data_IF_523880168840
#
_entry.id   IF_523880168840
#
_cell.length_a   1.000
_cell.length_b   1.000
_cell.length_c   1.000
_cell.angle_alpha   90.00
_cell.angle_beta   90.00
_cell.angle_gamma   90.00
#
_symmetry.space_group_name_H-M   'P 1'
#
loop_
_entity.id
_entity.type
_entity.pdbx_description
1 polymer ?
#
# COMPACT_ATOMS: atom_id res chain seq x y z
N UNK A 1 68.14 -17.91 5.65
CA UNK A 1 67.36 -17.32 4.86
C UNK A 1 65.93 -18.10 4.36
N UNK A 2 64.87 -17.84 5.12
CA UNK A 2 63.84 -18.76 5.18
C UNK A 2 63.03 -17.46 4.84
N UNK A 3 62.51 -17.78 3.38
CA UNK A 3 61.64 -17.32 2.63
C UNK A 3 59.68 -17.77 3.03
N UNK A 4 59.46 -16.72 3.75
CA UNK A 4 57.67 -16.70 3.65
C UNK A 4 57.21 -16.40 2.48
N UNK A 5 56.45 -17.08 1.96
CA UNK A 5 55.52 -16.52 0.83
C UNK A 5 54.38 -16.92 1.53
N UNK A 6 53.62 -15.55 1.90
CA UNK A 6 52.21 -15.27 2.16
C UNK A 6 51.03 -15.13 1.20
N UNK A 7 50.10 -16.12 0.90
CA UNK A 7 49.32 -16.46 0.29
C UNK A 7 47.76 -15.73 0.52
N UNK A 8 47.66 -14.31 0.20
CA UNK A 8 47.01 -14.08 0.61
C UNK A 8 45.82 -14.32 -0.51
N UNK A 9 44.36 -15.52 -0.08
CA UNK A 9 43.98 -15.53 -0.65
C UNK A 9 42.36 -14.50 -0.38
N UNK A 10 42.26 -13.84 -1.45
CA UNK A 10 40.60 -12.56 -1.66
C UNK A 10 39.34 -13.26 -1.92
N UNK A 11 38.63 -13.56 -1.14
CA UNK A 11 37.60 -14.30 -1.39
C UNK A 11 36.41 -13.02 -1.58
N UNK A 12 36.16 -13.52 -3.12
CA UNK A 12 35.44 -12.49 -3.92
C UNK A 12 33.47 -13.07 -3.50
N UNK A 13 33.12 -12.33 -2.26
CA UNK A 13 31.91 -12.66 -1.68
C UNK A 13 31.32 -11.43 -2.84
N UNK A 14 30.45 -12.59 -3.87
CA UNK A 14 29.70 -12.06 -4.69
C UNK A 14 28.07 -11.74 -3.90
N UNK A 15 28.08 -10.36 -3.34
CA UNK A 15 27.16 -10.00 -2.61
C UNK A 15 25.65 -9.89 -3.91
N UNK A 16 24.64 -11.01 -3.38
CA UNK A 16 23.76 -10.85 -4.61
C UNK A 16 22.51 -10.15 -4.13
N UNK A 17 22.57 -8.53 -4.72
CA UNK A 17 22.36 -7.43 -4.20
C UNK A 17 20.23 -8.42 -4.52
N UNK A 18 19.57 -8.52 -3.47
CA UNK A 18 18.52 -9.05 -3.08
C UNK A 18 17.24 -7.76 -3.69
N UNK A 19 16.75 -8.10 -4.85
CA UNK A 19 16.19 -6.92 -5.18
C UNK A 19 14.68 -6.96 -4.14
N UNK A 20 14.48 -5.91 -3.59
CA UNK A 20 13.20 -6.20 -2.80
C UNK A 20 12.07 -6.10 -4.17
N UNK A 21 11.48 -7.33 -3.66
CA UNK A 21 9.87 -7.47 -4.22
C UNK A 21 9.32 -5.84 -4.58
N UNK A 22 8.73 -5.60 -5.92
CA UNK A 22 8.01 -4.80 -6.31
C UNK A 22 6.69 -4.93 -5.61
N UNK A 23 6.00 -3.52 -4.50
CA UNK A 23 5.41 -3.93 -4.29
C UNK A 23 3.60 -4.25 -5.23
N UNK A 24 4.02 -3.52 -6.19
CA UNK A 24 2.62 -3.35 -7.26
C UNK A 24 3.32 -4.19 -8.48
N UNK A 25 4.28 -5.43 -8.26
CA UNK A 25 4.70 -6.20 -9.28
C UNK A 25 2.65 -7.24 -9.43
N UNK A 26 2.23 -6.95 -11.03
CA UNK A 26 1.13 -7.86 -11.07
C UNK A 26 1.04 -9.07 -11.06
N UNK A 27 2.36 -9.60 -10.69
CA UNK A 27 2.49 -10.82 -11.08
C UNK A 27 2.51 -11.41 -9.41
N UNK A 28 2.43 -10.95 -8.69
CA UNK A 28 2.06 -11.14 -6.82
C UNK A 28 1.31 -10.62 -6.88
N UNK A 29 0.84 -11.30 -5.37
CA UNK A 29 -0.50 -10.86 -4.41
C UNK A 29 0.23 -10.90 -2.86
N UNK A 30 -0.10 -9.34 -2.66
CA UNK A 30 0.66 -8.85 -1.39
C UNK A 30 -0.07 -9.40 -0.20
N UNK A 31 0.68 -9.52 0.68
CA UNK A 31 -0.41 -10.13 2.40
C UNK A 31 -0.17 -9.12 3.34
N UNK A 32 -1.20 -8.13 3.49
CA UNK A 32 -1.67 -7.13 4.58
C UNK A 32 -2.03 -7.81 5.71
N UNK A 33 -2.23 -7.84 6.97
CA UNK A 33 -2.43 -8.27 7.95
C UNK A 33 -2.72 -6.74 9.16
N UNK A 34 -3.74 -6.53 9.48
CA UNK A 34 -4.35 -5.46 10.23
C UNK A 34 -4.39 -5.32 11.35
N UNK A 35 -4.06 -5.19 12.56
CA UNK A 35 -4.08 -5.64 13.81
C UNK A 35 -4.80 -4.27 14.33
N UNK A 36 -6.30 -3.81 15.15
CA UNK A 36 -6.62 -3.34 15.97
C UNK A 36 -6.74 -3.36 17.48
N UNK A 37 -6.79 -2.31 18.18
CA UNK A 37 -6.80 -2.36 19.74
C UNK A 37 -8.43 -2.84 19.78
N UNK A 38 -9.31 -2.68 19.39
CA UNK A 38 -10.77 -3.12 19.75
C UNK A 38 -11.49 -3.59 18.76
N UNK A 39 -12.60 -4.61 19.13
CA UNK A 39 -12.96 -5.29 18.59
C UNK A 39 -14.44 -4.70 17.26
N UNK A 40 -14.36 -4.00 17.67
CA UNK A 40 -15.73 -3.09 17.11
C UNK A 40 -15.15 -2.53 16.25
N UNK A 41 -13.84 -2.66 15.59
CA UNK A 41 -13.23 -1.72 14.75
C UNK A 41 -13.78 -1.43 13.40
N UNK A 42 -14.79 -2.13 13.04
CA UNK A 42 -16.02 -1.56 11.70
C UNK A 42 -16.61 -0.32 12.25
N UNK A 43 -17.14 -0.60 13.22
CA UNK A 43 -17.65 0.83 13.73
C UNK A 43 -17.43 1.94 14.12
N UNK A 44 -16.15 1.76 14.24
CA UNK A 44 -15.44 3.09 14.90
C UNK A 44 -14.99 3.87 13.30
N UNK A 45 -14.44 2.85 12.90
CA UNK A 45 -14.49 3.45 10.67
C UNK A 45 -15.36 3.74 10.25
N UNK A 46 -16.91 3.26 10.20
CA UNK A 46 -18.16 3.89 10.03
C UNK A 46 -18.09 4.99 10.40
N UNK A 47 -18.05 5.08 12.08
CA UNK A 47 -18.19 6.28 12.78
C UNK A 47 -17.19 7.35 12.72
N UNK A 48 -15.87 7.01 12.07
CA UNK A 48 -15.01 8.52 11.45
C UNK A 48 -15.10 8.80 10.20
N UNK A 49 -15.59 7.82 9.25
CA UNK A 49 -15.93 8.17 7.68
C UNK A 49 -17.12 9.06 7.57
N UNK A 50 -18.04 8.88 9.02
CA UNK A 50 -19.51 9.75 8.85
C UNK A 50 -19.21 11.13 9.59
N UNK A 51 -18.34 10.93 10.29
CA UNK A 51 -17.44 12.37 11.24
C UNK A 51 -16.91 13.59 10.47
N UNK A 52 -15.49 12.57 9.71
CA UNK A 52 -14.78 13.41 9.05
C UNK A 52 -14.28 12.55 7.93
N UNK A 53 -14.02 12.30 6.94
CA UNK A 53 -13.09 11.51 5.81
C UNK A 53 -11.98 11.68 6.19
N UNK A 54 -11.37 12.21 6.54
CA UNK A 54 -10.00 12.71 6.52
C UNK A 54 -9.38 11.75 8.05
N UNK A 55 -10.51 11.90 8.96
CA UNK A 55 -9.66 11.48 10.12
C UNK A 55 -9.34 9.57 9.76
N UNK A 56 -8.63 9.24 10.42
CA UNK A 56 -8.11 7.83 10.37
C UNK A 56 -7.83 7.35 11.77
N UNK A 57 -8.10 5.79 12.17
CA UNK A 57 -8.42 5.28 13.37
C UNK A 57 -6.55 4.26 13.58
N UNK A 58 -6.49 5.01 14.52
CA UNK A 58 -5.01 4.79 14.70
C UNK A 58 -5.26 3.36 15.58
N UNK A 59 -4.33 2.14 14.57
CA UNK A 59 -3.93 0.90 14.89
C UNK A 59 -2.54 0.29 15.37
N UNK A 60 -2.64 -0.53 16.31
CA UNK A 60 -1.05 -0.85 16.81
C UNK A 60 -0.05 -1.43 16.07
N UNK A 61 -0.78 -1.57 15.01
CA UNK A 61 0.08 -2.46 13.65
C UNK A 61 -0.57 -3.02 12.60
N UNK A 62 0.18 -2.88 11.51
CA UNK A 62 0.10 -3.17 10.10
C UNK A 62 1.24 -4.06 10.10
N UNK A 63 1.12 -5.59 9.31
CA UNK A 63 2.28 -5.97 9.02
C UNK A 63 1.75 -6.36 7.47
N UNK A 64 3.18 -6.09 6.63
CA UNK A 64 2.72 -5.99 4.93
C UNK A 64 3.70 -7.09 4.45
N UNK A 65 3.61 -8.38 3.69
CA UNK A 65 5.02 -8.82 3.81
C UNK A 65 5.52 -9.68 4.42
N UNK A 66 4.86 -9.75 5.85
CA UNK A 66 6.03 -9.88 6.86
C UNK A 66 6.98 -9.04 7.83
N UNK A 67 6.52 -7.90 7.06
CA UNK A 67 7.53 -6.30 7.83
C UNK A 67 6.13 -5.79 8.50
N UNK A 68 6.50 -5.62 9.81
CA UNK A 68 5.45 -4.65 10.92
C UNK A 68 5.93 -3.06 10.80
N UNK A 69 4.60 -2.66 10.67
CA UNK A 69 4.64 -1.29 10.75
C UNK A 69 3.75 -1.10 12.28
N UNK A 70 3.99 -0.05 13.21
CA UNK A 70 3.19 0.15 14.40
C UNK A 70 2.81 1.56 14.14
N UNK A 71 1.53 1.96 15.22
CA UNK A 71 1.19 3.31 14.68
C UNK A 71 0.97 3.99 13.53
N UNK A 72 -0.17 2.69 12.66
CA UNK A 72 -0.68 3.40 11.59
C UNK A 72 -2.26 3.79 11.49
N UNK A 73 -2.33 4.82 10.72
CA UNK A 73 -3.37 4.50 10.39
C UNK A 73 -4.21 4.22 9.57
N UNK A 74 -5.56 3.80 9.94
CA UNK A 74 -6.86 3.06 8.84
C UNK A 74 -7.66 3.73 8.62
N UNK A 75 -8.33 3.90 7.53
CA UNK A 75 -9.57 4.53 7.27
C UNK A 75 -10.69 3.98 6.40
N UNK A 76 -11.75 4.02 6.15
CA UNK A 76 -12.38 3.86 5.00
C UNK A 76 -12.35 4.65 3.94
N UNK A 77 -12.71 4.60 2.61
CA UNK A 77 -12.16 5.37 1.56
C UNK A 77 -13.83 5.22 0.93
N UNK A 78 -13.61 6.56 -0.18
CA UNK A 78 -14.57 6.24 -1.47
C UNK A 78 -15.90 6.48 -0.81
N UNK A 79 -16.52 6.65 -2.28
CA UNK A 79 -17.81 7.73 -2.61
C UNK A 79 -19.25 6.73 -2.38
N UNK A 80 -18.91 6.12 -3.57
CA UNK A 80 -20.14 5.67 -4.26
C UNK A 80 -19.41 4.04 -3.74
N UNK A 81 -18.32 3.88 -3.55
CA UNK A 81 -17.60 2.26 -3.32
C UNK A 81 -18.08 1.63 -1.85
N UNK A 82 -18.34 2.63 -0.87
CA UNK A 82 -18.60 2.45 0.94
C UNK A 82 -19.44 2.58 1.11
N UNK A 83 -20.36 1.71 1.95
CA UNK A 83 -21.58 1.80 2.79
C UNK A 83 -21.31 0.80 4.15
N UNK A 84 -21.85 2.06 4.77
CA UNK A 84 -21.95 0.58 6.64
C UNK A 84 -22.53 -0.29 6.59
N UNK A 85 -23.50 -0.65 5.04
CA UNK A 85 -24.18 -2.45 5.11
C UNK A 85 -23.85 -3.08 4.41
N UNK A 86 -22.71 -2.38 3.63
CA UNK A 86 -21.30 -3.48 3.34
C UNK A 86 -20.44 -4.25 3.88
N UNK A 87 -20.02 -5.51 3.74
CA UNK A 87 -19.57 -6.46 4.72
C UNK A 87 -18.46 -6.37 3.87
N UNK A 88 -17.85 -5.18 3.04
CA UNK A 88 -16.37 -5.31 2.79
C UNK A 88 -16.12 -3.75 1.84
N UNK A 89 -15.64 -2.49 3.36
CA UNK A 89 -15.36 -1.47 2.63
C UNK A 89 -14.03 -1.19 2.15
N UNK A 90 -13.93 -0.52 1.03
CA UNK A 90 -12.34 -0.19 0.44
C UNK A 90 -11.40 0.66 1.86
N UNK A 91 -10.53 0.49 2.12
CA UNK A 91 -9.44 0.56 3.02
C UNK A 91 -8.19 1.93 2.27
N UNK A 92 -7.82 2.61 3.27
CA UNK A 92 -6.74 3.63 2.84
C UNK A 92 -5.83 3.48 4.31
N UNK A 93 -4.57 3.43 4.29
CA UNK A 93 -3.64 2.66 5.27
C UNK A 93 -2.55 3.83 5.30
N UNK A 94 -2.36 4.85 6.46
CA UNK A 94 -1.42 5.53 6.46
C UNK A 94 -0.10 5.46 7.38
N UNK A 95 1.09 4.45 6.70
CA UNK A 95 1.91 4.30 7.48
C UNK A 95 2.63 4.80 8.37
N UNK A 96 2.90 6.27 8.08
CA UNK A 96 3.84 7.34 8.63
C UNK A 96 2.70 8.26 9.31
N UNK A 97 1.59 8.10 9.55
CA UNK A 97 0.35 9.03 10.22
C UNK A 97 0.95 9.61 11.34
N UNK A 98 1.61 8.32 12.23
CA UNK A 98 2.44 8.96 13.39
C UNK A 98 4.12 9.42 13.20
N UNK A 99 4.19 8.28 13.08
CA UNK A 99 5.88 8.16 12.73
C UNK A 99 6.39 8.58 11.53
N UNK A 100 6.65 10.00 11.50
CA UNK A 100 7.16 10.70 10.08
C UNK A 100 8.61 9.34 9.54
N UNK A 101 8.17 9.44 8.42
CA UNK A 101 9.25 8.70 7.50
C UNK A 101 9.10 6.90 7.73
N UNK A 102 8.39 6.61 8.50
CA UNK A 102 7.81 4.60 7.98
C UNK A 102 6.99 4.83 6.87
N UNK A 103 7.87 3.48 6.04
CA UNK A 103 7.40 3.31 5.04
C UNK A 103 7.98 1.48 4.20
N UNK A 104 6.97 1.26 3.71
CA UNK A 104 7.00 0.30 2.66
C UNK A 104 7.97 0.47 1.61
N UNK A 105 9.00 0.11 1.87
CA UNK A 105 10.06 0.61 0.32
C UNK A 105 9.60 2.07 -0.56
N UNK A 106 9.56 3.25 0.40
CA UNK A 106 9.26 4.23 -0.22
C UNK A 106 7.91 4.74 -0.06
N UNK A 107 6.90 3.66 0.53
CA UNK A 107 5.39 3.44 0.36
C UNK A 107 4.91 4.19 1.52
N UNK A 108 4.36 5.20 1.87
CA UNK A 108 3.86 5.55 2.92
C UNK A 108 2.10 5.51 2.94
N UNK A 109 1.46 5.53 1.76
CA UNK A 109 -0.03 5.35 1.65
C UNK A 109 -0.53 3.93 0.90
N UNK A 110 -1.19 3.09 1.42
CA UNK A 110 -1.74 2.16 0.70
C UNK A 110 -3.53 2.26 0.60
N UNK A 111 -3.33 2.21 -0.88
CA UNK A 111 -5.19 2.33 -1.18
C UNK A 111 -5.77 0.73 -1.64
N UNK A 112 -6.58 0.60 -0.63
CA UNK A 112 -6.78 -0.99 -0.89
C UNK A 112 -8.77 -0.85 -1.57
N UNK A 113 -8.68 -1.37 -2.67
CA UNK A 113 -10.62 -1.12 -3.26
C UNK A 113 -11.05 -2.24 -3.16
N UNK A 114 -12.10 -2.36 -2.79
CA UNK A 114 -13.14 -3.57 -2.75
C UNK A 114 -13.99 -4.32 -4.09
N UNK A 115 -13.56 -3.46 -5.37
CA UNK A 115 -14.25 -4.29 -6.84
C UNK A 115 -15.85 -3.58 -6.40
N UNK A 116 -15.86 -2.95 -5.77
CA UNK A 116 -17.67 -2.90 -5.97
C UNK A 116 -18.50 -2.98 -6.87
N UNK A 117 -18.10 -2.45 -8.19
CA UNK A 117 -18.57 -2.64 -9.07
C UNK A 117 -18.33 -3.58 -10.19
N UNK A 118 -17.36 -4.22 -9.64
CA UNK A 118 -16.41 -4.87 -10.49
C UNK A 118 -16.49 -6.48 -10.25
N UNK A 119 -17.24 -7.45 -10.89
CA UNK A 119 -17.89 -9.01 -10.63
C UNK A 119 -16.50 -9.63 -10.64
N UNK A 120 -15.44 -9.04 -11.74
CA UNK A 120 -14.14 -9.41 -12.49
C UNK A 120 -13.10 -9.43 -11.49
N UNK A 121 -12.82 -8.35 -10.71
CA UNK A 121 -12.11 -7.84 -9.53
C UNK A 121 -10.71 -7.47 -10.11
N UNK A 122 -10.82 -7.27 -12.17
CA UNK A 122 -9.67 -7.40 -12.96
C UNK A 122 -9.32 -6.38 -13.28
N UNK A 123 -10.88 -5.25 -14.01
CA UNK A 123 -11.17 -4.11 -14.90
C UNK A 123 -10.04 -3.21 -14.24
N UNK A 124 -9.95 -2.42 -13.35
CA UNK A 124 -8.77 -1.58 -12.57
C UNK A 124 -7.80 -1.84 -12.85
N UNK A 125 -6.97 -3.13 -13.13
CA UNK A 125 -5.49 -3.56 -13.02
C UNK A 125 -5.18 -3.35 -14.56
N UNK A 126 -6.23 -4.50 -15.66
CA UNK A 126 -6.28 -4.39 -16.88
C UNK A 126 -5.92 -3.24 -17.40
N UNK A 127 -6.98 -2.11 -16.88
CA UNK A 127 -7.27 -0.77 -17.69
C UNK A 127 -5.80 -0.15 -17.15
N UNK A 128 -5.54 -0.18 -16.12
CA UNK A 128 -3.98 0.60 -15.68
C UNK A 128 -2.62 -0.63 -16.38
N UNK A 129 -2.79 -1.63 -16.88
CA UNK A 129 -1.75 -1.88 -17.27
C UNK A 129 -1.90 -2.00 -19.02
N UNK A 130 -3.07 -1.01 -19.40
CA UNK A 130 -2.61 -0.75 -21.10
C UNK A 130 -2.94 0.62 -20.92
N UNK A 131 -2.96 1.41 -19.84
CA UNK A 131 -3.20 2.76 -19.99
C UNK A 131 -1.57 2.81 -20.13
N UNK A 132 -0.90 1.98 -18.97
CA UNK A 132 0.63 2.31 -18.87
C UNK A 132 1.68 2.29 -20.10
N UNK A 133 1.23 1.61 -21.35
CA UNK A 133 1.51 1.97 -22.37
C UNK A 133 1.65 3.32 -23.35
N UNK A 134 0.56 4.10 -22.94
CA UNK A 134 0.34 5.49 -23.33
C UNK A 134 0.13 6.11 -22.72
N UNK A 135 0.15 6.38 -21.14
CA UNK A 135 0.37 7.85 -20.15
C UNK A 135 1.26 7.10 -19.09
N UNK A 136 1.18 7.98 -17.97
CA UNK A 136 1.49 8.03 -16.46
C UNK A 136 0.68 7.75 -15.83
N UNK A 137 0.33 5.98 -15.36
CA UNK A 137 -0.77 5.99 -14.83
C UNK A 137 -0.21 5.36 -13.50
N UNK A 138 -1.15 5.01 -12.17
CA UNK A 138 -0.92 4.40 -11.31
C UNK A 138 -0.93 2.53 -11.23
N UNK A 139 0.30 2.11 -10.94
CA UNK A 139 0.44 0.44 -10.64
C UNK A 139 -0.88 0.17 -9.85
N UNK A 140 -1.15 -1.60 -9.78
CA UNK A 140 -1.69 -2.19 -9.36
C UNK A 140 -1.73 -3.61 -9.17
N UNK A 141 -2.33 -3.87 -8.44
CA UNK A 141 -2.34 -5.69 -8.22
C UNK A 141 -3.05 -6.09 -7.25
N UNK A 142 -3.02 -7.49 -6.63
CA UNK A 142 -3.99 -7.80 -5.73
C UNK A 142 -3.34 -7.78 -4.11
N UNK A 143 -4.32 -7.58 -3.28
CA UNK A 143 -3.48 -8.04 -1.87
C UNK A 143 -4.59 -8.35 -0.93
N UNK A 144 -4.15 -9.74 -0.09
CA UNK A 144 -5.14 -10.37 1.00
C UNK A 144 -4.94 -9.86 2.26
N UNK A 145 -5.98 -9.56 2.42
CA UNK A 145 -6.01 -8.76 3.87
C UNK A 145 -6.79 -9.58 4.71
N UNK A 146 -5.95 -9.09 5.76
CA UNK A 146 -6.26 -9.91 7.63
C UNK A 146 -6.90 -8.69 8.37
N UNK A 147 -7.97 -9.33 8.90
CA UNK A 147 -8.02 -8.28 10.45
C UNK A 147 -8.07 -8.76 11.35
N UNK A 148 -7.73 -8.70 12.74
CA UNK A 148 -7.57 -9.32 13.70
C UNK A 148 -7.02 -10.84 13.88
N UNK A 149 -6.55 -11.26 12.61
CA UNK A 149 -5.93 -12.29 12.17
C UNK A 149 -6.79 -13.22 11.44
N UNK A 150 -8.29 -12.63 11.25
CA UNK A 150 -9.21 -13.17 10.03
C UNK A 150 -8.75 -13.04 9.08
N UNK A 151 -8.75 -13.58 8.12
CA UNK A 151 -8.82 -13.49 6.40
C UNK A 151 -10.58 -12.74 6.06
N UNK A 152 -10.04 -11.36 5.62
CA UNK A 152 -11.43 -10.81 5.39
C UNK A 152 -11.48 -10.93 3.77
N UNK A 153 -10.26 -11.36 2.89
CA UNK A 153 -10.82 -10.99 1.41
C UNK A 153 -9.63 -10.13 0.57
N UNK A 154 -9.89 -10.18 -0.76
CA UNK A 154 -8.77 -10.12 -1.85
C UNK A 154 -9.59 -8.46 -2.23
N UNK A 155 -8.02 -7.36 -2.18
CA UNK A 155 -8.50 -6.57 -2.48
C UNK A 155 -8.00 -5.73 -4.05
N UNK A 156 -8.03 -4.95 -4.02
CA UNK A 156 -7.02 -4.36 -5.50
C UNK A 156 -6.24 -3.09 -4.61
N UNK A 157 -4.86 -3.59 -4.52
CA UNK A 157 -4.04 -2.80 -3.92
C UNK A 157 -3.35 -1.52 -5.23
N UNK A 158 -3.81 -0.47 -4.94
CA UNK A 158 -3.27 0.48 -6.06
C UNK A 158 -2.75 1.32 -5.70
N UNK A 159 -1.47 2.32 -6.52
CA UNK A 159 -0.50 3.14 -5.71
C UNK A 159 -1.06 4.32 -5.68
N UNK A 160 -0.67 5.17 -4.80
CA UNK A 160 -1.62 6.67 -4.30
C UNK A 160 -0.91 7.74 -5.42
N UNK A 161 -1.29 8.36 -6.22
CA UNK A 161 -1.37 9.14 -6.98
C UNK A 161 -0.83 10.74 -5.64
N UNK A 162 -0.14 10.63 -5.61
CA UNK A 162 0.65 11.62 -4.53
C UNK A 162 2.06 11.74 -4.40
N UNK A 163 2.50 13.06 -4.19
CA UNK A 163 3.75 14.05 -4.20
C UNK A 163 4.70 12.82 -4.49
N UNK A 164 5.34 11.86 -4.26
CA UNK A 164 6.25 10.60 -4.59
C UNK A 164 5.33 10.07 -6.36
N UNK A 165 4.61 10.13 -6.18
CA UNK A 165 4.27 9.50 -7.78
C UNK A 165 4.46 10.64 -8.82
N UNK A 166 4.37 11.84 -8.46
CA UNK A 166 4.36 12.68 -8.98
C UNK A 166 5.52 13.27 -9.58
N UNK A 167 7.00 12.98 -8.43
CA UNK A 167 8.25 13.23 -8.74
C UNK A 167 8.58 11.89 -9.64
N UNK A 168 8.37 10.98 -9.32
CA UNK A 168 8.38 9.56 -9.82
C UNK A 168 8.66 9.64 -11.44
N UNK A 169 6.98 10.54 -12.34
CA UNK A 169 6.85 9.85 -13.47
C UNK A 169 6.85 11.67 -14.03
N UNK A 170 6.74 12.35 -12.99
CA UNK A 170 6.21 13.59 -13.80
C UNK A 170 7.03 14.53 -13.65
N UNK A 171 8.14 14.07 -13.14
CA UNK A 171 9.78 15.18 -12.54
C UNK A 171 9.42 16.37 -12.15
N UNK A 172 8.50 16.64 -11.35
CA UNK A 172 8.21 17.90 -10.68
C UNK A 172 7.95 17.75 -9.21
N UNK A 173 8.84 18.84 -8.12
CA UNK A 173 9.39 18.62 -6.90
C UNK A 173 7.95 17.96 -6.15
N UNK A 174 6.57 18.35 -6.92
CA UNK A 174 5.55 17.58 -5.78
C UNK A 174 5.12 19.36 -5.19
N UNK A 175 5.31 19.93 -5.55
CA UNK A 175 4.84 21.25 -4.73
C UNK A 175 3.87 22.28 -5.88
N UNK A 176 3.71 21.67 -6.96
CA UNK A 176 3.17 22.39 -7.74
C UNK A 176 1.47 22.38 -7.47
N UNK A 177 0.39 22.93 -8.14
CA UNK A 177 -0.90 22.93 -7.63
C UNK A 177 -1.20 21.32 -8.22
N UNK A 178 -1.53 20.11 -7.25
CA UNK A 178 -2.12 19.26 -7.73
C UNK A 178 -4.26 19.13 -7.91
N UNK A 179 -4.75 18.83 -8.14
CA UNK A 179 -5.92 19.34 -8.70
C UNK A 179 -7.10 17.61 -8.67
N UNK A 180 -7.17 16.94 -7.87
CA UNK A 180 -8.07 15.58 -7.66
C UNK A 180 -9.43 15.95 -8.29
N UNK A 181 -9.33 15.41 -9.36
CA UNK A 181 -11.23 15.22 -9.74
C UNK A 181 -12.47 14.61 -9.59
N UNK A 182 -12.71 15.07 -8.74
CA UNK A 182 -13.83 14.22 -8.49
C UNK A 182 -15.29 14.54 -8.67
N UNK A 183 -15.84 14.29 -9.66
CA UNK A 183 -17.09 14.30 -9.66
C UNK A 183 -17.99 13.79 -9.12
N UNK A 184 -19.29 15.13 -8.62
CA UNK A 184 -19.95 15.03 -7.44
C UNK A 184 -21.27 13.85 -7.83
#
# INVERSE_FOLDING_TARGET
MTNRILIISLAFAAATAARAQDFYDVNTIQDIKITFYQQNWDAALDSLKNVDEQAFLLVPSVEINGEVFDSVGVKYKGNSSYDKDFLKNPLSLELDLVRKDQNYHGIDDVKLTNAFADPTFVREIISYEILHQYMDEPRANFARIWMNGVYWGVYINTESINKRFLRNNLHTDGDNPFFKCNPA
#
